data_IF_947441058297
#
_entry.id   IF_947441058297
#
_cell.length_a   1.000
_cell.length_b   1.000
_cell.length_c   1.000
_cell.angle_alpha   90.00
_cell.angle_beta   90.00
_cell.angle_gamma   90.00
#
_symmetry.space_group_name_H-M   'P 1'
#
loop_
_entity.id
_entity.type
_entity.pdbx_description
1 polymer ?
#
# COMPACT_ATOMS: atom_id res chain seq x y z
N UNK A 1 -27.92 -50.02 -14.38
CA UNK A 1 -26.66 -50.28 -13.38
C UNK A 1 -25.64 -48.82 -13.23
N UNK A 2 -25.06 -48.15 -14.86
CA UNK A 2 -24.42 -47.03 -14.04
C UNK A 2 -24.20 -46.13 -14.62
N UNK A 3 -25.79 -45.04 -13.81
CA UNK A 3 -26.23 -44.13 -13.97
C UNK A 3 -26.72 -43.86 -12.11
N UNK A 4 -26.81 -44.63 -11.81
CA UNK A 4 -26.85 -44.71 -10.09
C UNK A 4 -25.67 -44.10 -10.21
N UNK A 5 -24.53 -45.17 -10.28
CA UNK A 5 -23.19 -45.33 -9.91
C UNK A 5 -22.53 -43.58 -9.63
N UNK A 6 -23.07 -43.21 -11.15
CA UNK A 6 -22.66 -42.04 -11.46
C UNK A 6 -23.03 -40.61 -10.78
N UNK A 7 -24.26 -40.90 -10.47
CA UNK A 7 -24.61 -39.57 -9.57
C UNK A 7 -23.87 -39.51 -8.25
N UNK A 8 -23.38 -41.06 -7.21
CA UNK A 8 -23.08 -41.02 -6.14
C UNK A 8 -21.60 -40.53 -6.52
N UNK A 9 -20.89 -40.43 -7.26
CA UNK A 9 -19.94 -40.01 -7.51
C UNK A 9 -19.90 -38.29 -7.60
N UNK A 10 -20.41 -38.17 -8.30
CA UNK A 10 -20.48 -36.42 -8.55
C UNK A 10 -20.97 -35.84 -7.36
N UNK A 11 -21.91 -36.60 -6.08
CA UNK A 11 -22.32 -35.65 -5.10
C UNK A 11 -21.61 -36.26 -4.21
N UNK A 12 -20.20 -37.09 -4.38
CA UNK A 12 -19.34 -37.12 -3.32
C UNK A 12 -18.33 -36.08 -3.55
N UNK A 13 -17.93 -35.26 -4.86
CA UNK A 13 -17.29 -34.49 -5.48
C UNK A 13 -17.90 -33.10 -5.19
N UNK A 14 -18.48 -32.74 -4.92
CA UNK A 14 -19.83 -31.71 -4.61
C UNK A 14 -19.21 -31.77 -3.27
N UNK A 15 -19.74 -33.31 -2.59
CA UNK A 15 -19.68 -32.37 -1.22
C UNK A 15 -17.92 -32.12 -0.25
N UNK A 16 -17.04 -32.90 -1.31
CA UNK A 16 -15.47 -32.85 -0.66
C UNK A 16 -15.35 -30.99 -1.42
N UNK A 17 -15.86 -30.66 -2.76
CA UNK A 17 -15.20 -29.57 -2.67
C UNK A 17 -16.16 -28.45 -2.04
N UNK A 18 -17.17 -28.50 -1.28
CA UNK A 18 -18.40 -27.69 -0.38
C UNK A 18 -17.18 -27.68 0.75
N UNK A 19 -16.75 -28.98 1.08
CA UNK A 19 -15.83 -29.22 2.31
C UNK A 19 -14.33 -28.45 2.41
N UNK A 20 -13.86 -28.59 0.95
CA UNK A 20 -12.67 -27.80 0.98
C UNK A 20 -12.76 -26.06 1.18
N UNK A 21 -13.87 -25.91 0.18
CA UNK A 21 -14.14 -24.31 0.27
C UNK A 21 -14.38 -24.01 1.95
N UNK A 22 -15.33 -24.72 2.41
CA UNK A 22 -16.03 -23.82 4.00
C UNK A 22 -14.38 -23.98 4.61
N UNK A 23 -13.26 -24.98 4.71
CA UNK A 23 -12.01 -24.91 5.45
C UNK A 23 -11.31 -24.17 4.90
N UNK A 24 -11.33 -23.69 4.01
CA UNK A 24 -10.54 -22.63 3.04
C UNK A 24 -10.94 -21.58 4.00
N UNK A 25 -12.31 -21.06 3.78
CA UNK A 25 -12.89 -19.65 4.63
C UNK A 25 -13.01 -19.90 5.80
N UNK A 26 -12.50 -20.32 6.53
CA UNK A 26 -12.48 -21.13 7.96
C UNK A 26 -10.92 -20.37 8.10
N UNK A 27 -10.13 -21.25 7.67
CA UNK A 27 -8.43 -20.45 7.56
C UNK A 27 -8.87 -19.10 7.58
N UNK A 28 -8.78 -18.89 6.18
CA UNK A 28 -8.86 -17.72 6.13
C UNK A 28 -9.67 -16.11 7.28
N UNK A 29 -10.33 -16.86 8.09
CA UNK A 29 -11.16 -16.41 8.41
C UNK A 29 -10.21 -16.09 10.10
N UNK A 30 -9.66 -17.21 10.58
CA UNK A 30 -9.21 -17.20 11.69
C UNK A 30 -8.69 -15.72 12.21
N UNK A 31 -7.71 -15.36 11.61
CA UNK A 31 -6.82 -14.28 11.63
C UNK A 31 -8.02 -13.15 12.02
N UNK A 32 -9.14 -12.95 11.81
CA UNK A 32 -9.66 -11.51 12.73
C UNK A 32 -10.45 -11.41 14.15
N UNK A 33 -10.10 -12.88 14.67
CA UNK A 33 -10.08 -12.81 15.91
C UNK A 33 -8.51 -12.87 17.08
N UNK A 34 -7.28 -11.81 15.99
CA UNK A 34 -6.18 -12.08 16.97
C UNK A 34 -6.39 -10.35 17.58
N UNK A 35 -5.44 -10.39 18.59
CA UNK A 35 -5.68 -8.97 19.19
C UNK A 35 -4.36 -8.33 18.67
N UNK A 36 -4.90 -7.06 17.59
CA UNK A 36 -3.48 -6.70 16.81
C UNK A 36 -2.82 -5.21 17.84
N UNK A 37 -3.86 -5.04 18.86
CA UNK A 37 -3.41 -3.67 19.62
C UNK A 37 -2.22 -4.07 20.21
N UNK A 38 -1.80 -4.98 20.55
CA UNK A 38 -0.58 -5.36 21.18
C UNK A 38 0.31 -5.19 20.59
N UNK A 39 0.50 -5.07 19.54
CA UNK A 39 1.70 -5.64 18.06
C UNK A 39 1.84 -3.74 17.34
N UNK A 40 1.15 -3.32 17.82
CA UNK A 40 1.41 -2.07 16.76
C UNK A 40 2.71 -1.51 16.91
N UNK A 41 3.89 -1.08 18.22
CA UNK A 41 4.65 -0.76 18.11
C UNK A 41 5.99 -1.94 17.07
N UNK A 42 5.17 -3.12 17.11
CA UNK A 42 5.84 -4.43 16.21
C UNK A 42 5.74 -3.88 14.76
N UNK A 43 4.63 -3.46 14.64
CA UNK A 43 4.28 -3.24 13.05
C UNK A 43 4.77 -1.95 12.88
N UNK A 44 5.12 -0.80 13.74
CA UNK A 44 5.71 0.77 13.10
C UNK A 44 6.62 0.35 13.07
N UNK A 45 7.71 -0.60 13.81
CA UNK A 45 9.15 -0.56 13.55
C UNK A 45 9.54 -2.48 12.49
N UNK A 46 8.58 -2.73 12.12
CA UNK A 46 8.74 -3.48 10.92
C UNK A 46 8.63 -2.64 9.89
N UNK A 47 7.55 -1.38 9.62
CA UNK A 47 7.17 -0.65 8.37
C UNK A 47 8.75 0.46 8.33
N UNK A 48 9.14 0.74 9.55
CA UNK A 48 10.20 1.28 9.21
C UNK A 48 11.67 0.59 8.58
N UNK A 49 11.90 -0.38 8.86
CA UNK A 49 12.66 -1.95 8.28
C UNK A 49 12.40 -1.76 6.99
N UNK A 50 10.95 -2.09 6.35
CA UNK A 50 10.40 -2.27 5.31
C UNK A 50 10.81 -1.53 4.41
N UNK A 51 9.79 0.14 4.50
CA UNK A 51 9.23 1.11 3.77
C UNK A 51 10.77 2.49 4.20
N UNK A 52 11.52 2.72 4.95
CA UNK A 52 12.40 3.36 5.31
C UNK A 52 11.78 4.19 5.85
N UNK A 53 10.67 4.80 6.38
CA UNK A 53 9.79 5.89 6.92
C UNK A 53 9.16 5.44 8.33
N UNK A 54 8.71 6.47 9.11
CA UNK A 54 8.38 6.31 10.41
C UNK A 54 6.62 6.29 10.00
N UNK A 55 6.14 5.23 11.02
CA UNK A 55 4.28 4.71 10.84
C UNK A 55 4.63 5.45 12.54
N UNK A 56 3.29 5.83 12.45
CA UNK A 56 2.83 5.93 13.75
C UNK A 56 1.44 5.68 13.68
N UNK A 57 0.69 5.16 14.31
CA UNK A 57 -0.62 4.80 14.12
C UNK A 57 -1.44 4.94 15.83
N UNK A 58 -2.57 5.77 15.36
CA UNK A 58 -3.22 5.82 16.35
C UNK A 58 -4.85 5.35 16.16
N UNK A 59 -5.39 4.48 15.39
CA UNK A 59 -6.18 4.25 15.27
C UNK A 59 -6.27 2.52 15.52
N UNK A 60 -7.52 2.28 15.24
CA UNK A 60 -7.76 0.83 15.69
C UNK A 60 -7.03 0.06 14.13
N UNK A 61 -6.45 -1.28 14.80
CA UNK A 61 -6.38 -2.06 13.88
C UNK A 61 -6.96 -3.43 13.57
N UNK A 62 -7.28 -3.61 12.48
CA UNK A 62 -8.38 -4.77 12.14
C UNK A 62 -8.32 -5.98 11.31
N UNK A 63 -8.00 -7.03 10.56
CA UNK A 63 -7.83 -8.16 9.17
C UNK A 63 -8.57 -7.95 8.97
N UNK A 64 -8.60 -7.48 7.70
CA UNK A 64 -9.96 -8.14 6.14
C UNK A 64 -9.44 -8.73 5.39
N UNK A 65 -9.68 -10.37 5.43
CA UNK A 65 -9.56 -11.20 4.32
C UNK A 65 -9.66 -11.18 2.84
N UNK A 66 -10.65 -9.95 2.64
CA UNK A 66 -10.89 -9.90 1.15
C UNK A 66 -10.31 -8.49 0.86
N UNK A 67 -10.36 -7.98 -0.42
CA UNK A 67 -10.22 -8.99 -1.68
C UNK A 67 -8.93 -10.14 -1.66
N UNK A 68 -7.69 -9.64 -0.71
CA UNK A 68 -6.67 -9.89 -0.20
C UNK A 68 -6.54 -9.70 1.02
N UNK A 69 -5.68 -10.60 1.64
CA UNK A 69 -5.61 -10.58 3.53
C UNK A 69 -4.97 -9.20 3.50
N UNK A 70 -4.81 -8.72 4.47
CA UNK A 70 -4.50 -7.40 4.46
C UNK A 70 -5.20 -6.98 6.31
N UNK A 71 -3.77 -6.04 6.90
CA UNK A 71 -4.48 -5.13 8.12
C UNK A 71 -4.60 -4.06 7.77
N UNK A 72 -6.20 -3.40 8.21
CA UNK A 72 -6.92 -1.99 8.00
C UNK A 72 -6.12 -1.54 9.30
N UNK A 73 -5.68 -0.10 9.07
CA UNK A 73 -5.06 1.20 10.21
C UNK A 73 -6.16 2.13 9.83
N UNK A 74 -7.26 2.10 10.51
CA UNK A 74 -7.87 3.60 10.22
C UNK A 74 -7.59 4.71 10.42
N UNK A 75 -6.65 4.58 11.40
CA UNK A 75 -5.72 6.34 11.50
C UNK A 75 -4.27 6.16 11.52
N UNK A 76 -3.54 6.48 10.72
CA UNK A 76 -1.89 6.38 10.91
C UNK A 76 -1.19 7.85 9.98
N UNK A 77 -0.04 7.91 10.73
CA UNK A 77 0.51 9.09 10.88
C UNK A 77 2.34 8.47 9.85
N UNK A 78 3.09 9.32 8.88
CA UNK A 78 3.75 8.73 8.03
C UNK A 78 4.94 10.23 7.97
N UNK A 79 6.43 9.61 8.21
CA UNK A 79 6.66 10.83 8.26
C UNK A 79 8.47 10.40 8.14
N UNK A 80 9.19 11.25 7.70
CA UNK A 80 10.37 10.92 7.01
C UNK A 80 11.62 11.13 8.17
N UNK A 81 11.53 11.43 8.98
CA UNK A 81 12.07 11.74 10.63
C UNK A 81 11.15 11.38 11.76
N UNK A 82 11.60 10.73 12.72
CA UNK A 82 11.44 10.16 14.44
C UNK A 82 10.58 11.02 14.92
N UNK A 83 10.63 12.05 14.97
CA UNK A 83 10.68 13.63 16.20
C UNK A 83 9.35 14.49 15.42
N UNK A 84 9.16 14.48 13.94
CA UNK A 84 8.40 15.62 13.63
C UNK A 84 6.90 15.20 13.35
N UNK A 85 6.39 15.48 14.75
CA UNK A 85 5.04 15.55 15.23
C UNK A 85 4.25 16.42 14.39
N UNK A 86 4.91 17.85 14.55
CA UNK A 86 4.27 18.83 13.66
C UNK A 86 3.86 18.99 12.26
N UNK A 87 4.37 17.76 11.52
CA UNK A 87 4.65 18.43 10.11
C UNK A 87 4.58 16.49 9.30
N UNK A 88 3.59 15.87 9.56
CA UNK A 88 3.53 14.73 9.03
C UNK A 88 3.26 14.97 7.47
N UNK A 89 4.08 14.31 6.80
CA UNK A 89 4.30 13.92 5.16
C UNK A 89 2.83 13.61 4.94
N UNK A 90 2.49 12.15 5.69
CA UNK A 90 1.08 11.64 4.96
C UNK A 90 0.76 11.51 6.37
N UNK A 91 -0.72 11.69 6.29
CA UNK A 91 -2.17 11.33 7.31
C UNK A 91 -2.77 10.75 6.22
N UNK A 92 -3.36 9.45 6.59
CA UNK A 92 -3.94 8.50 6.34
C UNK A 92 -5.28 8.08 7.01
N UNK A 93 -6.50 8.18 6.29
CA UNK A 93 -7.80 7.29 7.34
C UNK A 93 -8.00 6.14 7.37
N UNK A 94 -7.17 5.78 6.29
CA UNK A 94 -7.13 3.90 6.03
C UNK A 94 -5.85 3.58 5.43
N UNK A 95 -5.45 2.96 5.65
CA UNK A 95 -3.92 2.04 5.42
C UNK A 95 -4.36 0.98 5.74
N UNK A 96 -3.75 0.12 4.40
CA UNK A 96 -4.14 -1.37 4.42
C UNK A 96 -2.26 -1.74 4.10
N UNK A 97 -1.92 -2.44 4.92
CA UNK A 97 -0.96 -3.41 5.09
C UNK A 97 -1.04 -5.01 4.52
N UNK A 98 -0.08 -5.29 3.48
CA UNK A 98 -0.27 -6.50 2.80
C UNK A 98 0.37 -7.56 3.61
N UNK A 99 -0.02 -8.75 4.24
CA UNK A 99 1.31 -9.62 5.06
C UNK A 99 0.94 -10.80 4.25
N UNK A 100 1.79 -11.37 4.63
CA UNK A 100 1.60 -13.62 3.74
C UNK A 100 0.73 -13.71 5.09
N UNK A 101 -0.39 -14.94 4.63
CA UNK A 101 -1.32 -15.31 5.29
C UNK A 101 0.11 -16.14 6.37
N UNK A 102 1.27 -17.07 6.06
CA UNK A 102 1.92 -17.27 6.92
C UNK A 102 2.82 -16.49 7.75
N UNK A 103 3.11 -15.22 8.07
CA UNK A 103 3.50 -14.09 8.76
C UNK A 103 2.27 -14.17 9.63
N UNK A 104 1.35 -13.72 9.14
CA UNK A 104 0.17 -13.24 9.37
C UNK A 104 -0.34 -14.29 10.95
N UNK A 105 0.01 -16.03 10.77
CA UNK A 105 -0.38 -16.89 11.60
C UNK A 105 0.85 -16.97 12.75
N UNK A 106 1.82 -16.52 12.35
CA UNK A 106 3.17 -16.70 12.96
C UNK A 106 2.89 -15.63 13.85
N UNK A 107 1.81 -14.41 13.89
CA UNK A 107 2.11 -13.06 14.26
C UNK A 107 3.57 -11.84 13.99
N UNK A 108 4.29 -12.50 12.61
CA UNK A 108 5.17 -12.41 12.57
C UNK A 108 5.23 -10.80 11.52
N UNK A 109 5.39 -10.21 11.94
CA UNK A 109 5.33 -8.32 11.21
C UNK A 109 6.69 -8.45 10.86
N UNK A 110 7.63 -8.89 10.32
CA UNK A 110 8.79 -8.80 9.60
C UNK A 110 8.89 -8.67 8.44
N UNK A 111 8.08 -8.72 7.30
CA UNK A 111 7.91 -9.22 5.83
C UNK A 111 6.54 -7.92 5.61
N UNK A 112 6.35 -7.21 5.64
CA UNK A 112 5.64 -6.17 4.79
C UNK A 112 5.35 -6.33 3.19
N UNK A 113 4.10 -7.06 2.76
CA UNK A 113 4.37 -7.02 1.32
C UNK A 113 4.31 -5.98 0.52
N UNK A 114 3.58 -5.10 0.58
CA UNK A 114 2.89 -3.97 0.12
C UNK A 114 2.19 -2.87 1.26
N UNK A 115 1.72 -1.80 0.69
CA UNK A 115 1.11 -0.69 1.60
C UNK A 115 0.28 0.00 0.66
N UNK A 116 -1.26 0.02 0.80
CA UNK A 116 -2.60 0.67 0.13
C UNK A 116 -2.42 2.10 0.61
N UNK A 117 -2.65 3.13 0.99
CA UNK A 117 -3.21 4.44 1.11
C UNK A 117 -4.39 5.31 0.37
N UNK A 118 -5.51 4.56 1.56
CA UNK A 118 -6.80 5.44 0.64
C UNK A 118 -7.28 6.55 1.23
N UNK A 119 -8.10 7.32 0.58
CA UNK A 119 -8.39 9.06 1.01
C UNK A 119 -7.39 9.48 2.00
N UNK A 120 -6.23 10.11 1.42
CA UNK A 120 -5.11 9.83 2.52
C UNK A 120 -4.43 11.69 2.00
N UNK A 121 -4.11 12.51 3.22
CA UNK A 121 -3.59 13.67 2.84
C UNK A 121 -1.93 13.88 2.46
N UNK A 122 -1.09 13.98 1.41
CA UNK A 122 -0.61 13.81 1.11
C UNK A 122 0.56 15.29 1.51
N UNK A 123 0.98 15.73 2.37
CA UNK A 123 1.75 16.61 2.80
C UNK A 123 3.04 16.76 1.98
N UNK A 124 3.18 17.96 1.14
CA UNK A 124 4.74 17.81 0.67
C UNK A 124 5.39 18.97 0.81
N UNK A 125 6.33 19.40 1.62
CA UNK A 125 7.16 20.82 1.42
C UNK A 125 8.13 20.71 0.55
N UNK A 126 8.13 21.83 -0.30
CA UNK A 126 9.46 22.09 -1.36
C UNK A 126 10.86 22.02 -1.12
N UNK A 127 11.08 22.27 0.67
CA UNK A 127 12.49 21.96 0.69
C UNK A 127 12.60 20.12 1.07
N UNK A 128 11.82 19.25 1.21
CA UNK A 128 11.73 18.42 1.68
C UNK A 128 11.60 17.33 0.27
N UNK A 129 11.11 17.55 -0.78
CA UNK A 129 11.34 16.95 -2.26
C UNK A 129 12.59 16.17 -2.80
N UNK A 130 13.67 16.66 -2.46
CA UNK A 130 14.86 16.08 -2.61
C UNK A 130 15.39 14.89 -1.94
N UNK A 131 14.52 15.06 -0.57
CA UNK A 131 15.03 13.88 0.71
C UNK A 131 13.96 13.20 0.08
N UNK A 132 12.40 13.41 -0.34
CA UNK A 132 11.50 12.14 -0.77
C UNK A 132 12.26 11.47 -1.46
N UNK A 133 12.32 12.42 -2.74
CA UNK A 133 13.27 11.87 -4.23
C UNK A 133 14.16 10.44 -3.47
N UNK A 134 14.97 11.01 -2.96
CA UNK A 134 16.48 10.06 -2.30
C UNK A 134 15.61 9.20 -1.55
N UNK A 135 14.94 9.46 -0.82
CA UNK A 135 14.42 8.19 0.13
C UNK A 135 13.29 6.71 -0.88
N UNK A 136 12.96 7.38 -2.22
CA UNK A 136 11.86 6.38 -2.76
C UNK A 136 13.09 5.66 -3.64
N UNK A 137 13.91 6.65 -4.12
CA UNK A 137 14.76 5.65 -4.88
C UNK A 137 16.22 4.59 -4.80
N UNK A 138 16.47 5.12 -3.75
CA UNK A 138 17.32 4.65 -2.75
C UNK A 138 17.16 3.37 -1.78
N UNK A 139 15.69 3.64 -0.67
CA UNK A 139 16.10 2.96 0.55
C UNK A 139 15.08 1.79 0.32
N UNK A 140 13.48 2.63 -0.56
CA UNK A 140 11.95 1.07 -0.48
C UNK A 140 12.63 0.48 -1.61
N UNK A 141 11.74 -0.72 -1.28
CA UNK A 141 11.90 -1.67 -2.28
C UNK A 141 10.62 -2.62 -2.28
N UNK A 142 9.64 -1.76 -1.29
CA UNK A 142 8.55 -2.68 -0.99
C UNK A 142 7.81 -1.58 -2.14
N UNK A 143 6.00 -2.59 -2.68
CA UNK A 143 5.32 -1.54 -3.60
C UNK A 143 4.75 -0.23 -2.03
N UNK A 144 4.34 0.34 -2.88
CA UNK A 144 3.19 1.54 -2.48
C UNK A 144 2.23 1.96 -2.82
N UNK A 145 0.74 2.18 -2.76
CA UNK A 145 -0.19 3.03 -3.74
C UNK A 145 -0.97 3.79 -3.00
N UNK A 146 -1.20 5.11 -3.56
CA UNK A 146 -1.88 5.84 -2.84
C UNK A 146 -3.51 5.65 -3.88
N UNK A 147 -4.37 5.68 -2.84
CA UNK A 147 -5.59 5.95 -3.97
C UNK A 147 -6.68 7.35 -3.51
N UNK A 148 -7.36 7.88 -4.38
CA UNK A 148 -8.42 9.02 -3.89
C UNK A 148 -7.48 9.53 -3.15
N UNK A 149 -6.25 10.35 -3.18
CA UNK A 149 -5.81 11.05 -2.42
C UNK A 149 -5.91 12.57 -2.87
N UNK A 150 -5.25 13.25 -1.48
CA UNK A 150 -4.72 14.76 -1.58
C UNK A 150 -3.27 15.24 -1.92
N UNK A 151 -3.07 15.87 -2.94
CA UNK A 151 -1.77 16.30 -2.54
C UNK A 151 -1.94 17.74 -1.81
N UNK A 152 -1.15 18.34 -1.02
CA UNK A 152 -0.32 19.47 -0.05
C UNK A 152 0.32 19.90 -0.84
N UNK A 153 1.07 20.91 -2.00
CA UNK A 153 2.52 21.03 -2.07
C UNK A 153 2.35 22.82 -1.17
N UNK A 154 3.59 22.79 -0.06
CA UNK A 154 3.80 23.89 0.76
C UNK A 154 5.29 24.25 0.28
N UNK A 155 4.72 25.91 0.60
CA UNK A 155 6.29 26.43 0.31
C UNK A 155 7.12 26.14 1.42
N UNK A 156 8.50 27.18 1.84
CA UNK A 156 8.91 27.11 2.98
C UNK A 156 8.30 27.67 4.30
N UNK A 157 7.12 28.38 4.22
CA UNK A 157 6.50 28.57 5.49
C UNK A 157 5.84 27.81 5.87
N UNK A 158 5.22 26.98 5.20
CA UNK A 158 4.20 25.81 5.35
C UNK A 158 3.01 26.12 4.87
N UNK A 159 2.61 27.23 3.86
CA UNK A 159 1.62 27.52 3.34
C UNK A 159 1.23 26.72 2.19
N UNK A 160 0.21 26.74 1.99
CA UNK A 160 -0.40 25.68 0.95
C UNK A 160 -0.67 26.69 -0.36
N UNK A 161 0.33 25.80 -1.58
CA UNK A 161 0.88 27.12 -3.07
C UNK A 161 0.02 26.02 -3.93
N UNK A 162 -0.09 24.77 -3.54
CA UNK A 162 -1.39 24.15 -4.71
C UNK A 162 -1.70 22.74 -4.00
N UNK A 163 -3.15 22.58 -4.42
CA UNK A 163 -3.59 21.77 -3.98
C UNK A 163 -4.28 20.55 -5.33
N UNK A 164 -3.86 19.32 -5.29
CA UNK A 164 -3.78 18.61 -6.07
C UNK A 164 -4.76 17.17 -6.01
N UNK A 165 -5.89 17.01 -6.36
CA UNK A 165 -6.35 15.47 -6.22
C UNK A 165 -6.03 14.74 -7.04
N UNK A 166 -5.55 13.07 -6.11
CA UNK A 166 -4.39 12.52 -6.74
C UNK A 166 -5.34 11.19 -6.72
N UNK A 167 -5.91 10.81 -8.09
CA UNK A 167 -6.79 9.42 -8.16
C UNK A 167 -5.63 8.37 -8.21
N UNK A 168 -4.73 8.05 -8.32
CA UNK A 168 -3.95 6.54 -7.95
C UNK A 168 -2.18 7.58 -8.19
N UNK A 169 -1.36 6.42 -7.14
CA UNK A 169 -0.17 6.92 -7.09
C UNK A 169 0.26 5.24 -7.01
N UNK A 170 1.17 4.80 -8.00
CA UNK A 170 1.74 3.47 -7.73
C UNK A 170 3.32 2.99 -7.66
N UNK A 171 3.84 3.14 -6.93
CA UNK A 171 5.57 2.65 -7.01
C UNK A 171 5.58 1.51 -7.23
N UNK A 172 6.51 0.81 -7.56
CA UNK A 172 6.05 -0.80 -7.84
C UNK A 172 7.91 -1.16 -8.29
N UNK A 173 8.59 -2.45 -7.76
CA UNK A 173 9.63 -2.62 -8.45
C UNK A 173 9.47 -3.83 -9.58
N UNK A 174 9.97 -4.12 -10.70
CA UNK A 174 10.11 -4.88 -11.46
C UNK A 174 10.92 -6.21 -10.32
N UNK A 175 10.67 -7.26 -10.41
CA UNK A 175 11.06 -8.67 -9.84
C UNK A 175 12.24 -9.29 -10.77
N UNK A 176 12.29 -8.59 -11.98
CA UNK A 176 13.10 -9.16 -12.73
C UNK A 176 14.32 -8.42 -12.65
N UNK A 177 13.80 -7.25 -13.29
CA UNK A 177 15.15 -6.15 -13.83
C UNK A 177 15.37 -4.95 -12.87
N UNK A 178 14.53 -5.27 -11.53
CA UNK A 178 14.60 -4.79 -10.27
C UNK A 178 14.48 -3.22 -10.64
N UNK A 179 14.26 -2.83 -11.55
CA UNK A 179 13.54 -1.52 -12.33
C UNK A 179 12.75 -0.97 -11.57
N UNK A 180 13.16 0.35 -11.10
CA UNK A 180 11.90 1.48 -10.37
C UNK A 180 10.74 1.89 -11.13
N UNK A 181 9.67 1.50 -10.99
CA UNK A 181 8.18 2.44 -11.98
C UNK A 181 7.60 3.08 -10.79
N UNK A 182 7.48 4.27 -10.86
CA UNK A 182 6.49 5.08 -10.04
C UNK A 182 5.02 5.89 -11.62
N UNK A 183 3.99 5.47 -11.18
CA UNK A 183 2.70 6.03 -12.04
C UNK A 183 2.16 7.10 -11.26
N UNK A 184 1.98 8.31 -11.46
CA UNK A 184 0.50 9.42 -11.04
C UNK A 184 -0.51 9.71 -11.58
N UNK A 185 -1.43 9.28 -11.39
CA UNK A 185 -2.41 9.76 -12.05
C UNK A 185 -3.39 11.06 -11.48
N UNK A 186 -4.15 12.37 -11.67
CA UNK A 186 -4.50 13.05 -10.94
C UNK A 186 -4.81 13.97 -11.64
N UNK A 187 -5.20 15.64 -10.85
CA UNK A 187 -5.64 16.93 -11.64
C UNK A 187 -4.70 17.73 -11.22
N UNK A 188 -3.93 18.47 -12.20
CA UNK A 188 -3.35 19.72 -11.79
C UNK A 188 -4.28 20.95 -12.58
N UNK A 189 -4.44 21.99 -11.49
CA UNK A 189 -5.21 22.83 -12.15
C UNK A 189 -6.33 22.69 -13.01
N UNK A 190 -7.29 21.68 -12.70
CA UNK A 190 -8.33 21.01 -13.21
C UNK A 190 -7.96 19.98 -14.39
N UNK A 191 -6.94 20.13 -14.80
CA UNK A 191 -6.45 19.25 -16.09
C UNK A 191 -6.07 17.88 -15.63
N UNK A 192 -6.49 16.68 -16.00
CA UNK A 192 -6.51 15.26 -15.85
C UNK A 192 -4.94 15.25 -16.64
N UNK A 193 -3.91 14.49 -15.87
CA UNK A 193 -2.83 14.27 -16.11
C UNK A 193 -2.63 12.86 -15.59
N UNK A 194 -1.88 12.21 -16.32
CA UNK A 194 -0.70 10.75 -16.30
C UNK A 194 0.54 11.12 -16.10
N UNK A 195 1.64 10.60 -15.44
CA UNK A 195 3.45 10.97 -15.17
C UNK A 195 3.16 9.09 -15.10
N UNK A 196 4.42 8.70 -15.73
CA UNK A 196 4.95 7.69 -15.31
C UNK A 196 6.87 7.76 -15.61
N UNK A 197 7.44 7.43 -14.52
CA UNK A 197 8.74 7.45 -14.47
C UNK A 197 9.26 5.84 -14.15
N UNK A 198 10.16 5.67 -15.35
CA UNK A 198 10.86 4.38 -15.21
C UNK A 198 12.52 4.66 -14.39
N UNK A 199 12.60 4.12 -13.16
CA UNK A 199 14.00 3.93 -13.53
C UNK A 199 14.77 2.62 -13.37
N UNK A 200 15.90 2.71 -14.37
CA UNK A 200 16.67 1.63 -14.71
C UNK A 200 17.76 1.15 -13.78
N UNK A 201 17.31 -0.39 -12.83
CA UNK A 201 18.82 -0.86 -11.80
C UNK A 201 19.69 -0.83 -12.25
N UNK A 202 19.92 -1.50 -13.66
CA UNK A 202 21.79 -1.20 -14.25
C UNK A 202 22.18 0.01 -14.59
N UNK A 203 21.48 0.87 -14.84
CA UNK A 203 22.20 2.10 -15.01
C UNK A 203 21.07 3.34 -14.57
N UNK A 204 21.31 3.18 -13.44
CA UNK A 204 20.52 4.65 -12.64
C UNK A 204 20.78 6.19 -12.96
N UNK A 205 21.60 6.04 -13.53
CA UNK A 205 21.66 7.61 -14.42
C UNK A 205 20.58 7.88 -15.66
N UNK A 206 19.89 6.65 -16.23
CA UNK A 206 18.73 6.46 -17.02
C UNK A 206 17.63 6.42 -16.54
N UNK A 207 16.86 7.67 -16.65
CA UNK A 207 15.40 7.68 -15.95
C UNK A 207 14.55 8.34 -17.46
N UNK A 208 13.13 7.36 -17.67
CA UNK A 208 12.51 7.68 -18.52
C UNK A 208 11.43 8.26 -17.35
N UNK A 209 10.90 9.69 -18.24
CA UNK A 209 9.50 10.24 -17.80
C UNK A 209 9.03 10.74 -19.00
N UNK A 210 7.60 10.28 -19.06
CA UNK A 210 6.17 10.49 -19.81
C UNK A 210 5.31 11.15 -18.68
N UNK A 211 5.08 12.33 -19.66
CA UNK A 211 4.03 13.49 -18.91
C UNK A 211 3.17 13.42 -20.01
N UNK A 212 1.59 12.89 -19.85
CA UNK A 212 0.33 13.14 -20.62
C UNK A 212 -0.41 13.84 -20.25
N UNK A 213 -1.25 14.99 -20.52
CA UNK A 213 -2.22 16.02 -20.39
C UNK A 213 -3.28 15.12 -21.07
N UNK A 214 -4.33 14.75 -20.08
CA UNK A 214 -5.81 14.23 -20.87
C UNK A 214 -6.34 15.37 -20.83
N UNK A 215 -6.89 15.48 -22.19
CA UNK A 215 -8.14 16.68 -22.16
C UNK A 215 -9.39 16.34 -21.91
N UNK A 216 -10.06 16.96 -20.96
CA UNK A 216 -11.28 16.53 -20.95
C UNK A 216 -12.47 16.78 -21.65
N UNK A 217 -12.61 15.32 -22.63
CA UNK A 217 -13.24 15.66 -23.73
C UNK A 217 -14.82 16.12 -23.13
#
# INVERSE_FOLDING_TARGET
MNKIKQNKITFSLILIAILVIFSSLTILSLPVLFKYKSKVSEIEKNFYNNFKVYLSISGNISYKPFPKPHLLVEKAYVNLKKNNLENNLIISNNLKIYISLRDLYLRSFKNLASVEFTNTNLNLNMSDLKEIRKHLYKKINNPINFKNSKLFLKNKNNEVILISPIKNISYKINSKSKDKHFIMEGKLFGINFKSNWRRNYSNPKITYNNINLINPN
#
